data_IF_061378496146
#
_entry.id   IF_061378496146
#
_cell.length_a   1.000
_cell.length_b   1.000
_cell.length_c   1.000
_cell.angle_alpha   90.00
_cell.angle_beta   90.00
_cell.angle_gamma   90.00
#
_symmetry.space_group_name_H-M   'P 1'
#
loop_
_entity.id
_entity.type
_entity.pdbx_description
1 polymer ?
#
# COMPACT_ATOMS: atom_id res chain seq x y z
N UNK A 1 -3.38 20.30 21.71
CA UNK A 1 -2.36 19.43 20.46
C UNK A 1 -1.07 19.05 21.53
N UNK A 2 -1.26 17.51 21.47
CA UNK A 2 -0.48 16.65 22.20
C UNK A 2 0.47 16.35 21.31
N UNK A 3 1.91 16.06 22.20
CA UNK A 3 2.73 15.57 21.00
C UNK A 3 2.43 13.94 21.48
N UNK A 4 2.92 13.04 20.17
CA UNK A 4 2.51 12.05 20.41
C UNK A 4 3.82 10.98 20.33
N UNK A 5 4.76 11.46 19.40
CA UNK A 5 6.03 11.17 19.12
C UNK A 5 6.77 11.85 18.87
N UNK A 6 8.40 12.24 19.74
CA UNK A 6 9.12 12.85 18.96
C UNK A 6 10.68 12.09 18.45
N UNK A 7 10.96 12.24 17.17
CA UNK A 7 11.69 11.60 16.52
C UNK A 7 13.44 11.60 16.55
N UNK A 8 13.63 10.47 16.93
CA UNK A 8 15.27 10.73 17.38
C UNK A 8 16.19 9.96 16.80
N UNK A 9 15.59 8.70 16.08
CA UNK A 9 15.91 7.76 15.45
C UNK A 9 15.85 7.07 14.36
N UNK A 10 14.63 7.38 14.15
CA UNK A 10 13.73 6.76 13.02
C UNK A 10 13.97 7.81 11.48
N UNK A 11 13.86 6.47 10.30
CA UNK A 11 13.39 7.62 9.23
C UNK A 11 12.16 8.04 9.10
N UNK A 12 11.17 7.17 8.99
CA UNK A 12 9.55 7.23 9.02
C UNK A 12 8.89 6.57 9.84
N UNK A 13 7.74 7.11 9.89
CA UNK A 13 6.85 5.88 10.86
C UNK A 13 5.46 6.01 9.82
N UNK A 14 5.09 4.65 10.37
CA UNK A 14 3.77 3.93 10.10
C UNK A 14 2.57 4.44 11.28
N UNK A 15 1.58 5.37 10.81
CA UNK A 15 0.65 5.84 11.62
C UNK A 15 -0.74 5.47 11.63
N UNK A 16 -1.30 4.91 12.22
CA UNK A 16 -3.37 4.59 11.58
C UNK A 16 -4.13 5.81 11.48
N UNK A 17 -5.32 5.58 11.10
CA UNK A 17 -6.08 6.28 11.32
C UNK A 17 -6.74 7.33 12.59
N UNK A 18 -6.48 6.39 13.74
CA UNK A 18 -6.27 7.02 15.19
C UNK A 18 -4.97 7.77 15.59
N UNK A 19 -4.28 8.23 14.55
CA UNK A 19 -3.39 8.92 14.81
C UNK A 19 -1.81 8.04 15.89
N UNK A 20 -2.21 6.96 16.15
CA UNK A 20 -1.26 6.06 16.97
C UNK A 20 -0.01 5.92 15.82
N UNK A 21 1.26 6.07 16.51
CA UNK A 21 2.04 5.38 16.04
C UNK A 21 2.49 3.99 15.97
N UNK A 22 2.84 2.77 14.82
CA UNK A 22 2.35 1.75 15.15
C UNK A 22 4.04 0.59 14.60
N UNK A 23 4.50 1.58 13.69
CA UNK A 23 5.63 1.01 13.27
C UNK A 23 6.45 2.00 12.96
N UNK A 24 8.20 2.22 12.77
CA UNK A 24 9.12 2.49 12.50
C UNK A 24 10.16 1.72 11.35
N UNK A 25 10.77 2.86 10.57
CA UNK A 25 11.35 2.36 9.94
C UNK A 25 12.95 3.15 10.01
N UNK A 26 14.06 1.94 10.04
CA UNK A 26 15.20 2.88 9.83
C UNK A 26 15.68 2.03 8.72
N UNK A 27 17.46 2.35 8.00
CA UNK A 27 18.13 2.29 6.93
C UNK A 27 19.00 1.45 7.55
N UNK A 28 19.81 0.15 7.18
CA UNK A 28 20.58 -0.09 7.77
C UNK A 28 22.29 0.05 6.97
N UNK A 29 23.19 -0.05 7.73
CA UNK A 29 24.47 0.29 6.73
C UNK A 29 24.81 -0.51 5.21
N UNK A 30 23.89 -1.49 5.22
CA UNK A 30 24.19 -2.13 3.91
C UNK A 30 23.48 -2.19 3.19
N UNK A 31 22.59 -0.14 3.02
CA UNK A 31 21.55 -0.43 2.11
C UNK A 31 20.22 -1.12 2.34
N UNK A 32 20.11 -1.93 3.09
CA UNK A 32 18.47 -2.34 3.62
C UNK A 32 17.75 -1.80 4.30
N UNK A 33 17.32 -2.39 5.38
CA UNK A 33 15.74 -1.56 5.69
C UNK A 33 15.46 -2.46 7.12
N UNK A 34 15.14 -2.08 8.49
CA UNK A 34 14.66 -2.76 9.55
C UNK A 34 13.06 -1.83 9.71
N UNK A 35 12.01 -2.74 9.79
CA UNK A 35 10.82 -1.95 10.27
C UNK A 35 10.82 -2.66 11.61
N UNK A 36 10.24 -1.68 12.22
CA UNK A 36 10.52 -1.97 13.95
C UNK A 36 8.36 -1.48 14.32
N UNK A 37 8.31 -2.86 15.18
CA UNK A 37 6.77 -2.52 15.74
C UNK A 37 7.10 -1.95 17.29
N UNK A 38 5.66 -1.28 17.54
CA UNK A 38 6.01 -0.66 18.46
C UNK A 38 5.51 -1.78 19.92
N UNK A 39 5.64 -1.64 20.84
CA UNK A 39 5.61 -2.50 21.83
C UNK A 39 5.16 -2.25 22.98
N UNK A 40 4.85 -0.91 23.71
CA UNK A 40 4.77 0.19 24.41
C UNK A 40 5.03 1.38 24.09
N UNK A 41 4.59 2.72 25.16
CA UNK A 41 5.24 3.83 24.90
C UNK A 41 5.90 4.20 24.53
N UNK A 42 7.03 3.61 24.82
CA UNK A 42 8.66 3.50 24.04
C UNK A 42 9.10 2.70 23.71
N UNK A 43 8.07 1.91 23.49
CA UNK A 43 9.27 0.07 23.08
C UNK A 43 9.09 -0.25 21.72
N UNK A 44 10.37 -0.65 21.21
CA UNK A 44 10.77 -1.18 19.87
C UNK A 44 10.96 -2.49 19.70
N UNK A 45 10.48 -3.56 19.13
CA UNK A 45 11.18 -4.52 18.11
C UNK A 45 11.34 -4.97 17.29
N UNK A 46 12.39 -5.22 16.38
CA UNK A 46 12.49 -5.49 14.98
C UNK A 46 11.58 -6.48 14.21
N UNK A 47 10.55 -6.18 13.50
CA UNK A 47 9.37 -6.68 13.08
C UNK A 47 9.97 -7.04 11.58
N UNK A 48 10.80 -6.84 11.13
CA UNK A 48 10.87 -7.30 9.47
C UNK A 48 12.24 -6.67 9.59
N UNK A 49 13.50 -7.33 8.63
CA UNK A 49 14.14 -6.97 7.85
C UNK A 49 13.93 -7.34 6.44
N UNK A 50 14.63 -5.78 5.63
CA UNK A 50 14.67 -5.96 4.11
C UNK A 50 15.75 -6.10 3.72
N UNK A 51 16.38 -7.06 2.86
CA UNK A 51 17.74 -6.75 2.31
C UNK A 51 17.71 -5.59 1.36
N UNK A 52 19.00 -5.10 0.47
CA UNK A 52 19.12 -4.46 -0.24
C UNK A 52 18.38 -4.41 -1.06
N UNK A 53 18.42 -5.64 -1.85
CA UNK A 53 18.10 -5.96 -3.16
C UNK A 53 16.22 -5.95 -3.47
N UNK A 54 15.82 -5.61 -2.16
CA UNK A 54 14.22 -5.09 -1.97
C UNK A 54 13.68 -4.18 -1.49
N UNK A 55 15.01 -3.45 -0.95
CA UNK A 55 14.56 -2.42 -0.30
C UNK A 55 13.62 -0.98 -1.16
N UNK A 56 13.17 -1.05 -2.32
CA UNK A 56 13.20 -0.05 -2.72
C UNK A 56 11.12 -0.69 -3.29
N UNK A 57 11.23 -1.92 -3.10
CA UNK A 57 9.56 -2.57 -3.34
C UNK A 57 9.14 -3.78 -2.46
N UNK A 58 9.72 -3.52 -1.39
CA UNK A 58 9.00 -3.63 -0.10
C UNK A 58 9.03 -3.22 0.96
N UNK A 59 7.46 -2.42 1.80
CA UNK A 59 7.12 -1.48 2.37
C UNK A 59 5.73 -1.81 2.62
N UNK A 60 5.13 -0.54 4.19
CA UNK A 60 4.08 -0.34 4.21
C UNK A 60 3.26 0.51 3.00
N UNK A 61 2.30 0.43 2.90
CA UNK A 61 1.59 1.23 1.88
C UNK A 61 -0.14 2.08 2.67
N UNK A 62 -0.39 1.35 3.94
CA UNK A 62 -1.40 1.88 4.93
C UNK A 62 -1.99 0.56 5.25
N UNK A 63 -3.07 1.12 6.56
CA UNK A 63 -3.92 0.39 7.40
C UNK A 63 -5.56 0.23 6.66
N UNK A 64 -6.11 -0.50 6.94
CA UNK A 64 -7.59 -0.50 6.98
C UNK A 64 -7.91 0.65 8.19
N UNK A 65 -9.50 0.95 7.80
CA UNK A 65 -9.78 1.96 9.00
C UNK A 65 -9.54 1.10 10.32
N UNK A 66 -9.64 0.16 11.28
CA UNK A 66 -9.68 -0.22 12.44
C UNK A 66 -7.91 -0.32 12.55
N UNK A 67 -7.07 -0.10 12.04
CA UNK A 67 -5.95 -0.24 12.41
C UNK A 67 -5.04 -2.08 12.15
N UNK A 68 -6.21 -2.63 12.50
CA UNK A 68 -6.12 -3.80 12.44
C UNK A 68 -5.46 -4.67 11.54
N UNK A 69 -5.11 -4.17 9.98
CA UNK A 69 -4.44 -4.75 8.90
C UNK A 69 -3.69 -3.71 8.62
N UNK A 70 -2.48 -3.86 8.17
CA UNK A 70 -1.25 -3.43 7.51
C UNK A 70 -1.24 -3.73 6.03
N UNK A 71 -1.46 -3.28 5.15
CA UNK A 71 -1.29 -3.22 3.98
C UNK A 71 0.10 -3.27 3.33
N UNK A 72 1.12 -3.74 2.88
CA UNK A 72 2.30 -3.96 2.85
C UNK A 72 2.45 -4.50 1.13
N UNK A 73 3.82 -4.00 0.76
CA UNK A 73 4.33 -4.62 -0.82
C UNK A 73 5.25 -5.25 -0.28
N UNK A 74 5.68 -6.15 -0.73
CA UNK A 74 6.92 -7.41 -0.84
C UNK A 74 7.28 -7.76 -1.92
N UNK A 75 8.77 -7.78 -2.44
CA UNK A 75 9.05 -8.50 -3.24
C UNK A 75 9.59 -9.74 -3.13
N UNK A 76 10.08 -9.87 -1.39
CA UNK A 76 11.46 -10.42 -1.28
C UNK A 76 10.51 -12.17 -1.64
N UNK A 77 11.84 -13.02 -2.06
CA UNK A 77 11.24 -14.51 -2.51
C UNK A 77 10.49 -14.68 -3.43
N UNK A 78 10.22 -13.53 -4.24
CA UNK A 78 9.37 -13.53 -5.53
C UNK A 78 10.01 -12.49 -6.87
N UNK A 79 9.47 -12.32 -8.29
CA UNK A 79 10.32 -12.11 -9.06
C UNK A 79 9.75 -10.51 -9.26
N UNK A 80 8.35 -10.53 -8.81
CA UNK A 80 7.37 -9.22 -8.48
C UNK A 80 6.60 -8.93 -7.53
N UNK A 81 6.89 -7.71 -7.25
CA UNK A 81 6.37 -7.12 -5.82
C UNK A 81 4.86 -7.33 -5.95
N UNK A 82 4.09 -8.01 -4.41
CA UNK A 82 2.96 -8.55 -4.59
C UNK A 82 2.50 -7.22 -3.17
N UNK A 83 0.84 -7.19 -3.64
CA UNK A 83 0.08 -6.63 -2.13
C UNK A 83 -0.21 -7.88 -1.38
N UNK A 84 0.20 -7.75 0.17
CA UNK A 84 -0.11 -8.06 1.06
C UNK A 84 -0.61 -7.28 1.71
N UNK A 85 -1.89 -8.06 2.99
CA UNK A 85 -2.59 -7.91 4.28
C UNK A 85 -1.82 -8.76 5.03
N UNK A 86 -1.86 -7.96 6.49
CA UNK A 86 -0.81 -8.08 7.93
C UNK A 86 -1.62 -8.07 8.68
N UNK A 87 -2.27 -9.36 9.28
CA UNK A 87 -2.86 -8.99 10.73
C UNK A 87 -1.99 -7.78 11.83
N UNK A 88 -2.22 -6.90 12.28
CA UNK A 88 -1.19 -6.61 13.50
C UNK A 88 -1.41 -7.24 14.60
N UNK A 89 -1.97 -7.75 14.92
CA UNK A 89 -1.48 -8.41 16.27
C UNK A 89 -1.18 -9.68 16.31
N UNK A 90 -1.68 -10.61 14.96
CA UNK A 90 -0.82 -11.95 15.12
C UNK A 90 0.66 -11.55 13.98
N UNK A 91 0.37 -11.35 13.19
CA UNK A 91 1.73 -11.25 11.95
C UNK A 91 1.21 -12.02 10.94
N UNK A 92 -0.12 -12.37 10.99
CA UNK A 92 -0.34 -13.11 9.76
C UNK A 92 -0.63 -12.60 8.55
N UNK A 93 0.33 -13.02 7.47
CA UNK A 93 0.22 -12.39 5.99
C UNK A 93 -0.60 -12.64 5.22
N UNK A 94 -1.46 -12.53 4.06
CA UNK A 94 -2.30 -12.74 3.19
C UNK A 94 -1.82 -12.06 1.97
N UNK A 95 -1.84 -13.21 0.78
CA UNK A 95 -1.70 -12.58 -0.28
C UNK A 95 -2.80 -12.17 -0.73
N UNK A 96 -2.84 -10.77 -1.20
CA UNK A 96 -4.16 -9.85 -1.59
C UNK A 96 -4.20 -9.26 -3.46
N UNK A 97 -3.21 -9.17 -3.92
CA UNK A 97 -2.83 -8.96 -5.57
C UNK A 97 -1.07 -9.94 -5.50
N UNK A 98 -1.44 -10.05 -7.27
CA UNK A 98 0.30 -10.28 -7.27
C UNK A 98 0.01 -10.51 -9.07
N UNK A 99 0.69 -10.32 -9.98
CA UNK A 99 0.92 -10.45 -11.12
C UNK A 99 2.16 -11.13 -10.95
N UNK A 100 2.25 -12.19 -12.49
CA UNK A 100 3.42 -12.71 -12.84
C UNK A 100 4.42 -12.16 -13.68
N UNK A 101 3.98 -10.92 -14.14
CA UNK A 101 5.23 -10.33 -15.41
C UNK A 101 5.20 -8.44 -14.73
N UNK A 102 4.77 -8.42 -13.40
CA UNK A 102 4.59 -6.84 -13.07
C UNK A 102 4.49 -6.40 -11.79
N UNK A 103 5.17 -5.81 -11.31
CA UNK A 103 5.29 -5.31 -9.81
C UNK A 103 4.07 -4.49 -9.61
N UNK A 104 3.97 -4.44 -8.17
CA UNK A 104 2.45 -3.75 -7.53
C UNK A 104 2.86 -2.26 -8.23
N UNK A 105 2.27 -1.88 -8.71
CA UNK A 105 2.20 -0.37 -9.53
C UNK A 105 1.22 0.64 -9.15
N UNK A 106 0.47 0.04 -8.10
CA UNK A 106 -0.56 1.09 -7.01
C UNK A 106 -1.76 0.04 -6.68
N UNK A 107 -2.45 1.02 -5.72
CA UNK A 107 -3.86 0.58 -5.22
C UNK A 107 -5.16 1.34 -5.00
N UNK A 108 -6.07 1.15 -5.51
CA UNK A 108 -7.60 1.98 -4.79
C UNK A 108 -7.42 1.15 -3.73
N UNK A 109 -8.19 2.04 -2.78
CA UNK A 109 -9.15 1.89 -1.13
C UNK A 109 -10.25 2.41 -1.09
N UNK A 110 -11.23 2.03 -0.64
CA UNK A 110 -12.23 2.20 0.12
C UNK A 110 -12.21 3.88 0.66
N UNK A 111 -12.52 5.13 0.29
CA UNK A 111 -12.04 6.49 1.06
C UNK A 111 -12.07 6.84 2.21
N UNK A 112 -13.20 5.85 3.20
CA UNK A 112 -13.13 6.20 4.63
C UNK A 112 -12.70 4.52 5.56
N UNK A 113 -13.14 3.65 4.72
CA UNK A 113 -12.92 2.06 5.36
C UNK A 113 -11.61 1.74 4.93
N UNK A 114 -10.96 2.47 3.83
CA UNK A 114 -9.71 1.58 3.92
C UNK A 114 -9.20 0.56 3.30
N UNK A 115 -10.62 -0.47 3.33
CA UNK A 115 -10.02 -1.56 2.77
C UNK A 115 -9.29 -1.61 1.43
N UNK A 116 -8.53 -2.42 0.43
CA UNK A 116 -8.44 -2.78 -0.86
C UNK A 116 -9.20 -2.74 -1.45
N UNK A 117 -9.59 -1.93 -2.81
CA UNK A 117 -11.19 -2.15 -3.81
C UNK A 117 -10.38 -3.17 -5.25
N UNK A 118 -9.61 -2.16 -5.53
CA UNK A 118 -8.54 -2.68 -6.81
C UNK A 118 -6.75 -2.90 -6.48
N UNK A 119 -6.16 -3.63 -7.36
CA UNK A 119 -4.91 -3.12 -7.31
C UNK A 119 -4.29 -3.27 -8.98
N UNK A 120 -3.56 -2.14 -9.27
CA UNK A 120 -3.07 -2.00 -10.29
C UNK A 120 -1.49 -2.48 -10.97
N UNK A 121 -1.45 -2.89 -11.74
CA UNK A 121 0.08 -3.36 -12.32
C UNK A 121 0.36 -2.94 -14.16
N UNK A 122 1.57 -2.61 -14.07
CA UNK A 122 1.89 -2.17 -15.11
C UNK A 122 2.85 -3.01 -16.38
N UNK A 123 2.58 -4.03 -16.79
CA UNK A 123 3.53 -4.70 -17.92
C UNK A 123 3.52 -3.70 -19.10
N UNK A 124 2.53 -3.95 -19.93
CA UNK A 124 2.67 -3.16 -21.36
C UNK A 124 1.81 -2.04 -21.28
N UNK A 125 0.98 -1.98 -20.44
CA UNK A 125 -0.30 -0.80 -20.42
C UNK A 125 -0.87 -1.20 -18.60
N UNK A 126 -1.16 -0.18 -18.27
CA UNK A 126 -1.57 -0.34 -16.47
C UNK A 126 -2.66 -1.36 -16.90
N UNK A 127 -3.27 -2.08 -15.80
CA UNK A 127 -4.81 -2.40 -16.00
C UNK A 127 -5.11 -2.62 -14.10
N UNK A 128 -6.15 -3.01 -13.93
CA UNK A 128 -6.70 -3.25 -12.03
C UNK A 128 -6.96 -4.43 -12.44
N UNK A 129 -6.64 -4.90 -11.02
CA UNK A 129 -7.24 -6.44 -10.73
C UNK A 129 -8.26 -5.84 -9.69
N UNK A 130 -9.97 -5.67 -10.00
CA UNK A 130 -11.00 -5.71 -9.24
C UNK A 130 -10.49 -6.63 -7.57
N UNK A 131 -11.15 -5.78 -6.89
CA UNK A 131 -11.00 -6.90 -5.84
C UNK A 131 -12.28 -6.77 -4.85
N UNK A 132 -12.96 -5.36 -5.02
CA UNK A 132 -14.51 -5.30 -4.50
C UNK A 132 -15.33 -4.95 -5.60
N UNK A 133 -16.77 -5.35 -5.33
CA UNK A 133 -17.29 -5.10 -6.59
C UNK A 133 -18.51 -4.09 -6.80
N UNK A 134 -17.94 -3.39 -5.60
CA UNK A 134 -18.33 -1.97 -5.67
C UNK A 134 -17.85 -0.80 -6.27
N UNK A 135 -16.87 -1.10 -6.79
CA UNK A 135 -15.87 -0.61 -7.90
C UNK A 135 -16.41 -1.06 -9.42
N UNK A 136 -16.38 -2.13 -9.39
CA UNK A 136 -16.14 -2.82 -10.61
C UNK A 136 -16.65 -2.37 -11.76
N UNK A 137 -17.95 -1.98 -11.50
CA UNK A 137 -18.89 -1.39 -12.94
C UNK A 137 -18.40 -0.28 -12.93
N UNK A 138 -17.79 0.67 -12.10
CA UNK A 138 -17.44 1.97 -12.54
C UNK A 138 -16.02 1.80 -13.52
N UNK A 139 -14.71 0.98 -12.75
CA UNK A 139 -13.89 0.87 -13.50
C UNK A 139 -13.91 0.12 -14.97
N UNK A 140 -14.90 -0.87 -15.29
CA UNK A 140 -15.36 -1.13 -16.11
C UNK A 140 -15.74 -0.62 -17.63
N UNK A 141 -16.74 0.91 -16.65
CA UNK A 141 -17.39 1.96 -17.74
C UNK A 141 -15.75 2.79 -18.45
N UNK A 142 -15.02 3.22 -17.00
CA UNK A 142 -13.94 4.20 -17.16
C UNK A 142 -13.31 3.70 -18.56
N UNK A 143 -12.86 1.79 -18.64
CA UNK A 143 -12.14 1.50 -20.15
C UNK A 143 -13.15 1.98 -21.11
N UNK A 144 -14.05 1.96 -21.20
CA UNK A 144 -14.78 2.54 -22.34
C UNK A 144 -14.91 4.18 -23.14
N UNK A 145 -14.50 5.07 -21.91
CA UNK A 145 -14.54 6.15 -22.24
C UNK A 145 -13.24 6.69 -23.56
N UNK A 146 -11.92 6.24 -22.85
CA UNK A 146 -11.00 6.56 -23.95
C UNK A 146 -10.11 5.57 -23.77
N UNK A 147 -8.60 5.43 -25.04
CA UNK A 147 -8.04 4.11 -25.08
C UNK A 147 -7.10 4.41 -24.04
N UNK A 148 -6.60 5.22 -23.48
CA UNK A 148 -5.64 5.58 -22.47
C UNK A 148 -5.81 4.89 -21.29
N UNK A 149 -4.67 4.92 -20.39
CA UNK A 149 -4.13 4.03 -19.00
C UNK A 149 -5.37 4.69 -18.13
N UNK A 150 -6.21 4.44 -17.67
CA UNK A 150 -6.94 4.65 -16.49
C UNK A 150 -6.19 4.74 -15.41
N UNK A 151 -6.20 6.46 -14.66
CA UNK A 151 -5.63 6.52 -13.78
C UNK A 151 -6.66 7.75 -12.45
N UNK A 152 -6.78 6.76 -11.69
CA UNK A 152 -7.86 7.50 -10.42
C UNK A 152 -7.21 8.32 -9.38
N UNK A 153 -7.15 9.88 -9.39
CA UNK A 153 -5.94 10.37 -8.76
C UNK A 153 -6.37 10.55 -7.22
N UNK A 154 -8.38 10.74 -7.32
CA UNK A 154 -9.09 11.21 -5.79
C UNK A 154 -10.26 10.90 -6.12
N UNK A 155 -10.74 10.76 -4.70
CA UNK A 155 -12.04 10.41 -4.64
C UNK A 155 -12.50 11.03 -3.68
N UNK A 156 -14.34 11.38 -3.44
CA UNK A 156 -15.20 12.07 -2.64
C UNK A 156 -15.60 11.10 -1.21
N UNK A 157 -15.17 11.29 0.22
CA UNK A 157 -15.51 10.75 1.32
C UNK A 157 -17.13 9.46 1.21
N UNK A 158 -17.80 9.76 0.52
CA UNK A 158 -18.76 9.22 0.00
C UNK A 158 -19.04 8.59 -1.13
N UNK A 159 -17.82 8.25 -1.77
CA UNK A 159 -16.96 7.59 -3.20
C UNK A 159 -18.09 8.23 -4.24
N UNK A 160 -18.73 9.23 -4.47
CA UNK A 160 -19.59 9.41 -5.21
C UNK A 160 -19.17 9.73 -6.17
N UNK A 161 -17.88 10.66 -6.26
CA UNK A 161 -17.32 11.79 -7.33
C UNK A 161 -15.69 11.16 -7.64
N UNK A 162 -15.67 11.24 -8.45
CA UNK A 162 -14.20 10.26 -8.98
C UNK A 162 -13.23 11.46 -9.94
N UNK A 163 -12.31 11.91 -9.87
CA UNK A 163 -11.19 12.45 -10.89
C UNK A 163 -10.45 11.30 -11.11
N UNK A 164 -10.69 11.58 -12.46
CA UNK A 164 -9.62 10.32 -13.67
C UNK A 164 -9.42 11.04 -14.63
N UNK A 165 -7.96 10.22 -14.85
CA UNK A 165 -6.77 10.97 -15.93
C UNK A 165 -6.89 9.88 -16.99
N UNK A 166 -6.42 10.19 -18.15
CA UNK A 166 -6.05 9.46 -18.78
C UNK A 166 -4.85 9.32 -19.79
N UNK A 167 -3.88 8.69 -19.01
CA UNK A 167 -2.77 8.42 -19.81
C UNK A 167 -2.27 7.96 -20.63
N UNK A 168 -2.24 8.33 -22.57
CA UNK A 168 -2.22 8.28 -23.65
C UNK A 168 -0.93 8.36 -23.94
N UNK A 169 -0.38 7.35 -24.62
CA UNK A 169 0.97 6.95 -25.23
C UNK A 169 0.93 8.00 -26.67
N UNK A 170 2.11 8.18 -26.87
CA UNK A 170 2.46 9.24 -27.83
C UNK A 170 2.70 8.72 -29.21
N UNK A 171 2.72 8.17 -29.92
CA UNK A 171 2.72 6.77 -30.90
C UNK A 171 3.99 6.92 -31.76
#
# INVERSE_FOLDING_TARGET
>A
MTLIQENREFSSFDIDEDYNVRFATNTTPDGGAEIFKRTGDDGWEIFSKIPMEDMITTGSVGFNKTGEILYMVDSRGRNTAALFAMNTTTGVETLIAEDPKADFGGWMRHPTEMNVQAVAFTYERKHWQVLDDSVADDLAYLQTVDDGDVEVLSRSLDDKTWIVVYVVDDG
#
